data_IF_331928307396
#
_entry.id   IF_331928307396
#
_cell.length_a   1.000
_cell.length_b   1.000
_cell.length_c   1.000
_cell.angle_alpha   90.00
_cell.angle_beta   90.00
_cell.angle_gamma   90.00
#
_symmetry.space_group_name_H-M   'P 1'
#
loop_
_entity.id
_entity.type
_entity.pdbx_description
1 polymer ?
#
# COMPACT_ATOMS: atom_id res chain seq x y z
N UNK A 1 -3.40 -17.09 -1.90
CA UNK A 1 -2.92 -15.73 -0.84
C UNK A 1 -0.94 -16.14 -1.41
N UNK A 2 -0.87 -14.85 -1.42
CA UNK A 2 1.01 -14.73 -2.14
C UNK A 2 1.91 -14.70 -0.56
N UNK A 3 2.78 -14.87 -0.58
CA UNK A 3 3.81 -14.31 0.55
C UNK A 3 5.13 -14.41 0.33
N UNK A 4 5.20 -13.23 0.88
CA UNK A 4 6.17 -12.03 0.41
C UNK A 4 7.63 -12.41 1.62
N UNK A 5 8.64 -12.22 0.97
CA UNK A 5 10.18 -12.18 2.03
C UNK A 5 10.65 -11.04 1.31
N UNK A 6 11.44 -10.40 2.21
CA UNK A 6 12.70 -9.80 1.60
C UNK A 6 13.93 -10.58 0.71
N UNK A 7 14.48 -9.70 -0.24
CA UNK A 7 15.55 -10.60 -0.40
C UNK A 7 16.57 -10.71 0.43
N UNK A 8 16.68 -9.97 1.28
CA UNK A 8 17.39 -9.98 2.09
C UNK A 8 17.32 -10.60 3.84
N UNK A 9 17.77 -11.32 4.62
CA UNK A 9 16.67 -11.53 5.75
C UNK A 9 16.75 -10.40 6.62
N UNK A 10 15.42 -10.00 6.87
CA UNK A 10 15.04 -8.75 7.83
C UNK A 10 14.47 -9.82 8.58
N UNK A 11 14.52 -9.01 10.05
CA UNK A 11 13.81 -9.08 11.11
C UNK A 11 12.42 -8.99 11.21
N UNK A 12 12.02 -9.62 12.31
CA UNK A 12 10.50 -9.23 12.84
C UNK A 12 9.67 -8.00 12.24
N UNK A 13 10.42 -7.00 13.04
CA UNK A 13 10.57 -5.72 13.37
C UNK A 13 9.85 -5.24 11.82
N UNK A 14 10.91 -5.41 10.55
CA UNK A 14 10.46 -4.80 9.45
C UNK A 14 9.27 -5.09 8.79
N UNK A 15 8.47 -6.53 8.95
CA UNK A 15 7.32 -6.85 8.25
C UNK A 15 6.24 -6.19 9.05
N UNK A 16 6.41 -5.92 10.47
CA UNK A 16 5.20 -5.33 11.18
C UNK A 16 5.51 -3.88 10.92
N UNK A 17 6.45 -3.61 10.35
CA UNK A 17 6.50 -1.93 10.19
C UNK A 17 6.09 -1.73 8.71
N UNK A 18 6.47 -2.84 7.49
CA UNK A 18 5.61 -2.87 6.32
C UNK A 18 4.16 -2.77 6.65
N UNK A 19 3.58 -3.59 7.25
CA UNK A 19 1.95 -3.85 7.72
C UNK A 19 1.44 -2.24 8.52
N UNK A 20 2.38 -1.62 8.98
CA UNK A 20 1.83 -0.64 9.98
C UNK A 20 1.87 0.52 8.99
N UNK A 21 2.52 0.45 8.45
CA UNK A 21 2.73 1.40 7.03
C UNK A 21 1.10 1.61 5.96
N UNK A 22 1.20 0.02 5.89
CA UNK A 22 -0.19 -0.12 5.32
C UNK A 22 -1.40 0.23 5.50
N UNK A 23 -1.38 0.08 7.00
CA UNK A 23 -2.59 -0.04 7.82
C UNK A 23 -2.65 2.19 7.92
N UNK A 24 -1.61 2.40 7.29
CA UNK A 24 -1.73 4.30 7.95
C UNK A 24 -2.30 4.36 6.18
N UNK A 25 -1.56 3.90 5.61
CA UNK A 25 -2.03 4.50 3.94
C UNK A 25 -3.24 4.16 3.80
N UNK A 26 -4.01 2.72 4.51
CA UNK A 26 -5.66 2.77 4.38
C UNK A 26 -6.26 3.89 4.92
N UNK A 27 -6.05 4.17 5.99
CA UNK A 27 -6.87 5.41 6.92
C UNK A 27 -6.83 6.87 6.14
N UNK A 28 -5.56 6.76 5.17
CA UNK A 28 -5.64 7.74 4.56
C UNK A 28 -6.33 7.68 2.93
N UNK A 29 -6.53 6.01 2.33
CA UNK A 29 -7.31 6.44 0.98
C UNK A 29 -9.15 6.51 2.06
N UNK A 30 -8.97 5.94 2.82
CA UNK A 30 -10.44 6.14 3.35
C UNK A 30 -11.09 7.41 3.35
N UNK A 31 -10.22 8.51 3.93
CA UNK A 31 -10.96 10.04 4.31
C UNK A 31 -10.82 10.39 2.26
N UNK A 32 -9.74 10.11 1.36
CA UNK A 32 -9.77 10.56 0.42
C UNK A 32 -11.16 10.16 -0.70
N UNK A 33 -11.46 8.73 -0.34
CA UNK A 33 -12.50 8.19 -0.91
C UNK A 33 -14.02 8.65 -0.78
N UNK A 34 -13.76 9.00 0.72
CA UNK A 34 -15.08 9.94 0.96
C UNK A 34 -15.19 11.31 0.07
N UNK A 35 -13.80 12.08 -0.13
CA UNK A 35 -13.82 13.39 -0.66
C UNK A 35 -14.14 13.36 -2.06
N UNK A 36 -13.66 11.73 -2.92
CA UNK A 36 -14.34 11.71 -4.28
C UNK A 36 -15.83 11.24 -4.21
N UNK A 37 -16.47 10.66 -3.23
CA UNK A 37 -18.02 10.54 -3.21
C UNK A 37 -18.61 11.58 -3.05
N UNK A 38 -18.08 12.80 -2.19
CA UNK A 38 -18.63 13.92 -1.79
C UNK A 38 -18.54 15.00 -3.10
N UNK A 39 -17.65 14.77 -3.80
CA UNK A 39 -17.53 15.25 -5.20
C UNK A 39 -18.01 14.48 -6.78
N UNK A 40 -19.14 12.97 -6.42
CA UNK A 40 -19.77 12.88 -6.98
C UNK A 40 -18.64 12.25 -8.08
N UNK A 41 -17.80 11.83 -7.92
CA UNK A 41 -16.50 11.00 -8.97
C UNK A 41 -16.66 9.62 -9.08
N UNK A 42 -16.80 8.86 -9.41
CA UNK A 42 -16.97 7.37 -9.66
C UNK A 42 -16.05 6.60 -9.78
N UNK A 43 -14.81 7.21 -8.59
CA UNK A 43 -13.34 6.43 -8.62
C UNK A 43 -13.19 6.34 -7.19
N UNK A 44 -12.80 5.03 -6.67
CA UNK A 44 -12.24 4.46 -5.35
C UNK A 44 -10.62 3.53 -5.62
N UNK A 45 -10.32 4.39 -4.20
CA UNK A 45 -8.45 3.49 -4.14
C UNK A 45 -8.86 2.56 -3.32
N UNK A 46 -8.02 1.78 -3.57
CA UNK A 46 -8.68 0.25 -2.38
C UNK A 46 -7.05 -0.15 -2.57
N UNK A 47 -6.63 -0.67 -0.95
CA UNK A 47 -5.04 -1.40 -0.67
C UNK A 47 -5.58 -2.49 -0.55
N UNK A 48 -5.05 -3.61 -1.02
CA UNK A 48 -4.73 -4.81 -0.60
C UNK A 48 -4.68 -5.20 0.58
N UNK A 49 -5.43 -6.04 1.73
CA UNK A 49 -4.95 -6.16 3.08
C UNK A 49 -3.73 -6.91 3.11
N UNK A 50 -2.69 -7.01 3.90
CA UNK A 50 -1.73 -7.61 4.17
C UNK A 50 -1.69 -8.30 5.65
N UNK A 51 -1.05 -9.33 5.76
CA UNK A 51 -0.68 -9.97 7.19
C UNK A 51 0.40 -10.24 7.32
N UNK A 52 1.29 -10.76 8.32
CA UNK A 52 2.54 -11.04 8.77
C UNK A 52 2.18 -12.75 8.96
N UNK A 53 2.74 -13.89 8.54
CA UNK A 53 2.45 -14.86 9.07
C UNK A 53 4.06 -15.24 10.19
N UNK A 54 3.47 -15.65 10.83
CA UNK A 54 4.92 -16.28 12.42
C UNK A 54 5.15 -17.58 11.98
N UNK A 55 6.43 -18.04 11.52
CA UNK A 55 6.58 -19.43 11.53
C UNK A 55 7.39 -19.82 12.80
N UNK A 56 6.32 -20.76 13.65
CA UNK A 56 7.10 -21.44 14.56
C UNK A 56 7.61 -22.99 14.70
N UNK A 57 8.71 -22.89 15.47
CA UNK A 57 9.02 -24.16 16.05
C UNK A 57 9.60 -24.45 17.79
N UNK A 58 8.93 -25.36 17.63
CA UNK A 58 8.80 -25.90 19.26
C UNK A 58 8.70 -24.25 20.25
N UNK A 59 7.53 -23.48 19.71
CA UNK A 59 6.91 -22.64 20.83
C UNK A 59 7.95 -21.44 20.27
N UNK A 60 9.33 -21.18 19.15
CA UNK A 60 10.01 -20.28 19.46
C UNK A 60 9.74 -19.55 17.51
N UNK A 61 9.76 -18.28 17.57
CA UNK A 61 9.51 -17.63 16.07
C UNK A 61 10.73 -17.97 15.57
N UNK A 62 10.86 -18.80 14.40
CA UNK A 62 11.89 -19.14 13.47
C UNK A 62 11.66 -18.12 11.91
N UNK A 63 10.83 -17.63 12.02
CA UNK A 63 10.87 -16.58 10.74
C UNK A 63 9.23 -15.93 10.62
N UNK A 64 9.28 -15.13 9.72
CA UNK A 64 7.76 -14.83 9.23
C UNK A 64 8.01 -14.00 7.76
N UNK A 65 6.59 -14.43 7.05
CA UNK A 65 6.53 -13.51 5.90
C UNK A 65 5.34 -12.73 5.69
N UNK A 66 5.08 -12.02 5.10
CA UNK A 66 4.09 -11.02 4.71
C UNK A 66 3.40 -11.85 3.59
N UNK A 67 1.67 -11.95 3.43
CA UNK A 67 1.22 -12.75 2.94
C UNK A 67 0.30 -11.55 2.58
N UNK A 68 -0.31 -11.72 1.27
CA UNK A 68 -1.73 -10.79 0.70
C UNK A 68 -2.20 -11.68 0.10
N UNK A 69 -4.13 -11.32 -0.26
CA UNK A 69 -4.61 -11.99 -1.41
C UNK A 69 -3.90 -11.99 -2.84
N UNK A 70 -4.09 -13.25 -3.74
CA UNK A 70 -3.57 -13.22 -5.27
C UNK A 70 -4.55 -12.56 -6.07
N UNK A 71 -4.06 -11.53 -6.81
CA UNK A 71 -4.40 -10.93 -7.35
C UNK A 71 -4.71 -11.08 -8.68
N UNK A 72 -5.70 -11.82 -9.61
CA UNK A 72 -5.78 -11.99 -10.87
C UNK A 72 -6.04 -10.94 -12.08
N UNK A 73 -5.34 -10.81 -13.08
CA UNK A 73 -5.76 -9.86 -13.95
C UNK A 73 -3.80 -8.75 -14.22
N UNK A 74 -4.27 -8.15 -14.87
CA UNK A 74 -2.66 -7.31 -15.42
C UNK A 74 -2.20 -5.90 -14.35
N UNK A 75 -1.06 -6.47 -14.00
CA UNK A 75 -0.49 -5.97 -12.57
C UNK A 75 -0.23 -4.11 -13.64
N UNK A 76 -0.15 -3.09 -12.86
CA UNK A 76 0.25 -1.81 -13.44
C UNK A 76 0.65 -1.05 -13.01
N UNK A 77 2.16 -0.72 -12.73
CA UNK A 77 3.05 0.21 -11.87
C UNK A 77 2.87 1.59 -12.24
N UNK A 78 2.07 2.38 -11.44
CA UNK A 78 2.07 3.58 -11.53
C UNK A 78 2.78 4.38 -11.68
N UNK A 79 3.71 4.24 -10.18
CA UNK A 79 4.51 5.43 -9.78
C UNK A 79 6.06 4.37 -9.27
N UNK A 80 6.77 5.07 -9.14
CA UNK A 80 7.81 4.47 -8.06
C UNK A 80 8.21 6.00 -7.09
N UNK A 81 9.16 5.06 -6.13
CA UNK A 81 9.17 6.54 -5.09
C UNK A 81 9.59 8.21 -5.40
N UNK A 82 9.73 8.07 -6.85
CA UNK A 82 10.35 9.60 -6.98
C UNK A 82 9.99 10.10 -7.96
N UNK A 83 9.15 9.63 -8.99
CA UNK A 83 8.22 9.77 -10.48
C UNK A 83 6.97 8.74 -10.67
N UNK A 84 6.26 9.61 -11.64
CA UNK A 84 5.33 8.89 -12.53
C UNK A 84 6.25 8.11 -13.24
N UNK A 85 5.61 6.96 -13.23
CA UNK A 85 5.81 5.35 -14.65
C UNK A 85 5.37 5.53 -15.64
N UNK A 86 4.09 5.38 -15.08
CA UNK A 86 2.67 5.33 -16.25
C UNK A 86 2.15 6.40 -16.22
N UNK A 87 1.55 7.52 -17.28
CA UNK A 87 1.18 8.44 -17.14
C UNK A 87 -0.47 8.73 -18.46
N UNK A 88 -0.40 7.18 -19.27
CA UNK A 88 -1.53 7.15 -20.20
C UNK A 88 -2.52 6.64 -19.60
N UNK A 89 -2.72 6.28 -18.18
CA UNK A 89 -3.80 5.56 -17.31
C UNK A 89 -4.43 6.53 -16.41
N UNK A 90 -5.78 6.60 -16.69
CA UNK A 90 -6.96 7.59 -15.75
C UNK A 90 -6.32 7.15 -14.29
N UNK A 91 -6.04 5.89 -13.93
CA UNK A 91 -5.37 5.66 -12.80
C UNK A 91 -4.25 6.65 -11.75
N UNK A 92 -3.52 6.76 -12.97
CA UNK A 92 -1.97 7.78 -13.41
C UNK A 92 -2.55 9.21 -12.25
N UNK A 93 -4.18 9.67 -12.51
CA UNK A 93 -4.34 10.95 -11.90
C UNK A 93 -5.10 11.13 -10.94
N UNK A 94 -5.67 9.66 -10.78
CA UNK A 94 -6.57 9.82 -9.43
C UNK A 94 -4.87 9.23 -8.20
N UNK A 95 -4.18 8.55 -8.22
CA UNK A 95 -2.89 8.15 -8.14
C UNK A 95 -2.32 9.18 -7.44
N UNK A 96 -2.13 10.13 -8.40
CA UNK A 96 -1.31 11.72 -7.91
C UNK A 96 -1.84 12.07 -7.24
N UNK A 97 -3.06 12.20 -7.35
CA UNK A 97 -4.27 13.34 -6.80
C UNK A 97 -4.20 12.83 -5.12
N UNK A 98 -4.14 11.69 -4.56
CA UNK A 98 -3.94 10.90 -3.65
C UNK A 98 -2.77 11.12 -3.27
N UNK A 99 -1.61 11.03 -3.91
CA UNK A 99 -0.32 11.55 -3.09
C UNK A 99 -0.57 12.59 -2.74
N UNK A 100 -0.80 13.75 -3.30
CA UNK A 100 -0.94 14.97 -3.01
C UNK A 100 -1.85 15.24 -2.06
N UNK A 101 -3.17 14.21 -1.99
CA UNK A 101 -4.17 14.28 -0.75
C UNK A 101 -3.73 13.96 0.68
N UNK A 102 -2.54 12.90 0.48
CA UNK A 102 -2.08 12.44 1.62
C UNK A 102 -1.19 13.32 2.15
N UNK A 103 -0.04 13.98 1.10
CA UNK A 103 0.90 15.15 1.92
C UNK A 103 -0.16 16.30 2.81
N UNK A 104 -1.05 16.50 2.12
CA UNK A 104 -1.76 17.68 2.87
C UNK A 104 -2.56 17.27 3.94
N UNK A 105 -3.45 16.39 3.96
CA UNK A 105 -4.06 15.76 4.99
C UNK A 105 -2.84 15.50 5.99
N UNK A 106 -1.95 14.83 6.15
CA UNK A 106 -1.18 14.72 7.32
C UNK A 106 -0.55 15.89 7.39
N UNK A 107 -0.45 17.26 7.16
CA UNK A 107 -0.03 18.51 7.98
C UNK A 107 1.63 18.36 6.90
N UNK A 108 1.86 17.64 6.49
CA UNK A 108 2.97 17.60 5.13
C UNK A 108 3.90 16.55 5.49
N UNK A 109 4.10 15.78 6.73
CA UNK A 109 4.50 14.53 7.28
C UNK A 109 4.36 13.20 6.34
N UNK A 110 3.39 13.13 5.69
CA UNK A 110 4.01 11.93 4.66
C UNK A 110 2.99 11.78 3.61
N UNK A 111 3.47 11.11 2.87
CA UNK A 111 3.37 10.99 1.41
C UNK A 111 3.41 10.14 1.09
N UNK A 112 2.15 9.83 -0.16
CA UNK A 112 2.03 8.16 -0.60
C UNK A 112 2.68 8.38 -1.97
N UNK A 113 3.49 7.17 -2.11
CA UNK A 113 4.41 6.93 -3.40
C UNK A 113 4.14 5.67 -3.94
N UNK A 114 4.96 5.30 -4.91
CA UNK A 114 4.99 3.93 -5.61
C UNK A 114 3.87 2.86 -5.62
N UNK A 115 2.87 3.78 -6.11
CA UNK A 115 1.56 2.91 -6.72
C UNK A 115 1.76 2.15 -7.59
N UNK A 116 0.59 1.02 -7.40
CA UNK A 116 0.58 -0.07 -8.52
C UNK A 116 -0.76 -0.51 -8.54
#
# INVERSE_FOLDING_TARGET
YVGKEYKEEKGLLHHFSDVERQMTAQYYVTEFNKRLYEQKLPTQIFYIPSAVLLILEDRTIKGCVSVEPYILGEFVKLSNNTKVVKNEYKATEYGLAYGHFSYEFSGGTDVVVDLQ
#
